data_IF_018033115115
#
_entry.id   IF_018033115115
#
_cell.length_a   1.000
_cell.length_b   1.000
_cell.length_c   1.000
_cell.angle_alpha   90.00
_cell.angle_beta   90.00
_cell.angle_gamma   90.00
#
_symmetry.space_group_name_H-M   'P 1'
#
loop_
_entity.id
_entity.type
_entity.pdbx_description
1 polymer ?
#
# COMPACT_ATOMS: atom_id res chain seq x y z
N UNK A 1 -37.89 -28.56 -49.88
CA UNK A 1 -37.10 -29.16 -49.42
C UNK A 1 -36.09 -27.72 -49.05
N UNK A 2 -36.20 -26.90 -47.88
CA UNK A 2 -35.77 -25.35 -47.65
C UNK A 2 -35.05 -25.72 -46.32
N UNK A 3 -33.11 -24.63 -47.20
CA UNK A 3 -32.44 -25.03 -46.33
C UNK A 3 -32.29 -23.65 -45.05
N UNK A 4 -31.99 -24.63 -43.81
CA UNK A 4 -32.21 -23.52 -42.85
C UNK A 4 -30.78 -23.26 -42.54
N UNK A 5 -30.82 -21.81 -42.91
CA UNK A 5 -29.52 -20.59 -42.42
C UNK A 5 -28.71 -20.77 -40.65
N UNK A 6 -27.74 -21.47 -40.58
CA UNK A 6 -27.35 -21.51 -39.22
C UNK A 6 -26.85 -20.34 -39.18
N UNK A 7 -27.95 -19.07 -38.19
CA UNK A 7 -27.22 -17.47 -37.84
C UNK A 7 -26.27 -18.09 -36.53
N UNK A 8 -25.08 -17.32 -36.78
CA UNK A 8 -23.99 -17.57 -35.75
C UNK A 8 -24.26 -16.86 -34.88
N UNK A 9 -24.37 -17.27 -33.84
CA UNK A 9 -24.33 -17.55 -32.18
C UNK A 9 -23.36 -17.44 -31.52
N UNK A 10 -22.12 -16.17 -32.44
CA UNK A 10 -20.68 -16.42 -32.17
C UNK A 10 -20.85 -15.15 -31.20
N UNK A 11 -20.56 -13.82 -31.27
CA UNK A 11 -19.90 -12.95 -30.57
C UNK A 11 -20.71 -12.22 -29.37
N UNK A 12 -21.33 -13.09 -29.08
CA UNK A 12 -22.09 -12.50 -27.78
C UNK A 12 -21.20 -13.12 -26.70
N UNK A 13 -20.58 -14.19 -26.94
CA UNK A 13 -19.77 -14.43 -25.35
C UNK A 13 -17.98 -14.00 -25.22
N UNK A 14 -17.88 -13.27 -25.93
CA UNK A 14 -16.50 -11.96 -25.83
C UNK A 14 -16.52 -11.15 -25.19
N UNK A 15 -17.85 -10.55 -24.75
CA UNK A 15 -18.25 -9.38 -24.34
C UNK A 15 -17.85 -9.80 -22.39
N UNK A 16 -18.04 -10.55 -22.03
CA UNK A 16 -18.18 -11.12 -20.34
C UNK A 16 -16.48 -11.21 -19.90
N UNK A 17 -16.05 -11.72 -20.57
CA UNK A 17 -14.49 -12.26 -20.18
C UNK A 17 -13.68 -11.03 -20.09
N UNK A 18 -13.50 -10.19 -20.30
CA UNK A 18 -12.80 -8.95 -20.14
C UNK A 18 -13.14 -8.54 -19.11
N UNK A 19 -14.55 -8.36 -18.31
CA UNK A 19 -14.64 -7.25 -16.83
C UNK A 19 -13.78 -8.46 -15.92
N UNK A 20 -13.00 -9.62 -16.08
CA UNK A 20 -12.74 -10.78 -14.80
C UNK A 20 -11.23 -9.90 -14.53
N UNK A 21 -10.62 -9.31 -14.88
CA UNK A 21 -9.21 -9.47 -15.04
C UNK A 21 -9.01 -7.76 -14.15
N UNK A 22 -9.96 -6.61 -14.63
CA UNK A 22 -9.74 -5.48 -13.66
C UNK A 22 -10.27 -5.72 -12.37
N UNK A 23 -11.13 -6.64 -11.99
CA UNK A 23 -11.83 -6.90 -10.12
C UNK A 23 -10.43 -7.70 -9.91
N UNK A 24 -9.84 -8.60 -10.32
CA UNK A 24 -8.45 -8.85 -9.62
C UNK A 24 -7.41 -8.05 -9.14
N UNK A 25 -7.27 -7.34 -10.45
CA UNK A 25 -5.99 -6.02 -10.32
C UNK A 25 -6.69 -4.90 -8.78
N UNK A 26 -7.70 -4.75 -9.14
CA UNK A 26 -8.12 -4.09 -7.52
C UNK A 26 -7.96 -4.53 -6.31
N UNK A 27 -8.52 -6.45 -5.86
CA UNK A 27 -8.00 -6.78 -4.85
C UNK A 27 -6.47 -6.68 -4.56
N UNK A 28 -6.30 -7.20 -5.43
CA UNK A 28 -4.33 -7.16 -5.29
C UNK A 28 -3.93 -5.61 -4.68
N UNK A 29 -4.20 -4.61 -5.11
CA UNK A 29 -3.94 -3.37 -4.58
C UNK A 29 -3.94 -2.81 -3.33
N UNK A 30 -5.24 -3.43 -3.01
CA UNK A 30 -6.14 -3.08 -1.86
C UNK A 30 -5.77 -3.77 -1.25
N UNK A 31 -5.05 -5.31 -0.86
CA UNK A 31 -4.51 -6.01 -0.28
C UNK A 31 -3.05 -5.84 0.06
N UNK A 32 -2.07 -4.78 -1.10
CA UNK A 32 -0.52 -4.94 -0.84
C UNK A 32 -0.80 -2.86 0.03
N UNK A 33 -1.92 -2.15 -0.10
CA UNK A 33 -1.98 -1.01 0.57
C UNK A 33 -2.81 -1.22 1.81
N UNK A 34 -3.38 -2.37 2.38
CA UNK A 34 -3.16 -2.97 4.13
C UNK A 34 -2.45 -3.02 4.56
N UNK A 35 -1.59 -3.98 3.54
CA UNK A 35 0.44 -4.44 4.24
C UNK A 35 1.08 -2.90 4.64
N UNK A 36 0.72 -2.25 3.87
CA UNK A 36 1.44 -0.93 3.99
C UNK A 36 0.95 -0.06 5.19
N UNK A 37 -0.18 0.09 5.41
CA UNK A 37 -1.08 0.52 6.25
C UNK A 37 -0.83 -0.37 7.88
N UNK A 38 -0.97 -1.23 7.81
CA UNK A 38 0.28 -2.43 9.01
C UNK A 38 1.71 -1.76 9.24
N UNK A 39 2.01 -1.74 8.27
CA UNK A 39 3.69 -1.24 8.33
C UNK A 39 3.71 0.08 9.37
N UNK A 40 2.63 0.93 8.56
CA UNK A 40 2.99 2.46 9.17
C UNK A 40 2.27 2.41 10.61
N UNK A 41 1.39 1.55 11.29
CA UNK A 41 0.88 1.39 12.12
C UNK A 41 1.76 0.98 13.43
N UNK A 42 2.77 0.17 12.82
CA UNK A 42 3.83 -0.54 13.64
C UNK A 42 4.50 0.22 13.86
N UNK A 43 5.32 0.55 12.31
CA UNK A 43 6.39 2.16 12.61
C UNK A 43 6.28 2.92 13.73
N UNK A 44 4.88 3.54 13.76
CA UNK A 44 4.54 4.37 14.58
C UNK A 44 4.81 3.99 16.13
N UNK A 45 4.26 2.70 16.45
CA UNK A 45 5.03 2.03 17.85
C UNK A 45 6.32 1.90 17.89
N UNK A 46 7.13 1.22 17.07
CA UNK A 46 8.79 1.88 17.19
C UNK A 46 9.00 3.02 17.20
N UNK A 47 8.67 3.92 16.74
CA UNK A 47 9.16 5.01 17.17
C UNK A 47 8.86 5.84 18.06
N UNK A 48 7.58 5.31 19.04
CA UNK A 48 6.74 6.07 19.87
C UNK A 48 8.13 5.41 21.03
N UNK A 49 8.55 3.77 21.28
CA UNK A 49 9.14 3.09 21.78
C UNK A 49 10.28 3.69 21.85
N UNK A 50 11.12 3.89 20.73
CA UNK A 50 12.61 4.79 20.87
C UNK A 50 12.50 6.49 21.30
N UNK A 51 11.48 6.97 21.08
CA UNK A 51 11.47 8.18 21.54
C UNK A 51 11.05 8.55 23.10
N UNK A 52 10.73 6.89 23.64
CA UNK A 52 10.09 7.02 24.96
C UNK A 52 11.73 6.49 25.76
N UNK A 53 12.52 6.04 24.86
CA UNK A 53 13.72 5.37 25.33
C UNK A 53 13.52 3.63 25.85
N UNK A 54 12.33 3.24 25.61
CA UNK A 54 11.85 1.62 26.01
C UNK A 54 12.77 0.64 25.13
N UNK A 55 12.79 1.54 23.65
CA UNK A 55 13.53 0.54 22.78
C UNK A 55 15.13 0.78 22.01
N UNK A 56 15.81 -0.23 22.30
CA UNK A 56 17.43 0.73 21.69
C UNK A 56 16.76 1.16 20.26
N UNK A 57 18.04 2.03 19.85
CA UNK A 57 17.95 2.43 18.41
C UNK A 57 18.49 1.61 17.51
N UNK A 58 19.03 0.08 17.64
CA UNK A 58 19.30 -0.79 16.78
C UNK A 58 17.67 -1.55 16.39
N UNK A 59 17.12 -1.54 17.29
CA UNK A 59 15.94 -2.44 17.05
C UNK A 59 14.69 -1.52 16.45
N UNK A 60 14.69 -0.21 16.67
CA UNK A 60 13.88 0.86 15.61
C UNK A 60 14.49 1.01 14.26
N UNK A 61 15.71 1.10 14.22
CA UNK A 61 16.40 0.75 13.15
C UNK A 61 15.76 -0.31 11.89
N UNK A 62 16.55 -1.50 12.62
CA UNK A 62 16.30 -2.63 11.99
C UNK A 62 14.51 -3.15 11.41
N UNK A 63 14.18 -2.32 12.56
CA UNK A 63 12.35 -2.55 11.91
C UNK A 63 11.79 -1.41 11.15
N UNK A 64 12.42 -0.40 11.37
CA UNK A 64 11.85 0.60 10.11
C UNK A 64 12.21 0.08 8.78
N UNK A 65 13.82 0.02 8.96
CA UNK A 65 14.77 -0.52 7.35
C UNK A 65 13.61 -1.57 6.60
N UNK A 66 13.38 -2.44 7.46
CA UNK A 66 12.56 -3.76 7.42
C UNK A 66 11.36 -3.61 6.38
N UNK A 67 10.84 -2.83 7.18
CA UNK A 67 9.91 -2.30 6.61
C UNK A 67 9.74 -1.65 5.35
N UNK A 68 10.61 -0.42 5.42
CA UNK A 68 10.82 0.32 4.27
C UNK A 68 11.18 -0.56 2.93
N UNK A 69 11.95 -1.93 3.43
CA UNK A 69 12.28 -2.30 2.57
C UNK A 69 10.90 -3.19 1.36
N UNK A 70 10.10 -3.42 2.56
CA UNK A 70 8.53 -4.47 2.05
C UNK A 70 8.17 -3.64 1.48
N UNK A 71 7.91 -1.83 1.53
CA UNK A 71 7.26 -1.08 1.29
C UNK A 71 7.67 -0.64 -0.21
N UNK A 72 9.10 -0.69 -0.70
CA UNK A 72 9.63 -0.69 -1.51
C UNK A 72 9.18 -1.53 -2.65
N UNK A 73 9.48 -2.89 -2.18
CA UNK A 73 8.80 -4.12 -3.46
C UNK A 73 7.25 -3.54 -3.56
N UNK A 74 6.41 -3.48 -2.73
CA UNK A 74 5.12 -2.92 -2.74
C UNK A 74 4.86 -1.90 -4.24
N UNK A 75 5.38 -0.58 -3.65
CA UNK A 75 5.62 0.04 -4.29
C UNK A 75 5.91 0.24 -5.63
N UNK A 76 7.20 -1.14 -5.85
CA UNK A 76 7.63 -1.35 -7.23
C UNK A 76 6.67 -2.26 -7.72
N UNK A 77 5.68 -2.73 -7.54
CA UNK A 77 4.65 -3.98 -8.09
C UNK A 77 3.25 -2.87 -8.34
N UNK A 78 3.33 -2.04 -7.42
CA UNK A 78 2.13 -1.04 -7.95
C UNK A 78 2.43 -0.41 -9.55
N UNK A 79 3.64 -0.01 -9.53
CA UNK A 79 3.78 0.59 -10.80
C UNK A 79 3.79 -0.37 -11.44
N UNK A 80 4.70 -1.73 -11.50
CA UNK A 80 4.60 -2.26 -12.71
C UNK A 80 3.31 -3.09 -13.02
N UNK A 81 2.17 -3.35 -12.37
CA UNK A 81 0.89 -3.45 -12.66
C UNK A 81 0.07 -2.37 -12.91
N UNK A 82 0.55 -1.31 -13.17
CA UNK A 82 -0.05 0.20 -13.15
C UNK A 82 -1.29 0.56 -13.17
N UNK A 83 -0.96 0.28 -11.49
CA UNK A 83 -2.08 0.25 -10.32
C UNK A 83 -2.67 1.70 -10.58
N UNK A 84 -4.09 2.04 -10.12
CA UNK A 84 -4.43 3.80 -9.95
C UNK A 84 -3.71 4.19 -9.16
N UNK A 85 -3.30 5.62 -10.14
CA UNK A 85 -2.29 6.63 -9.64
C UNK A 85 -2.47 6.95 -8.27
N UNK A 86 -3.98 6.77 -7.03
CA UNK A 86 -4.41 7.19 -5.99
C UNK A 86 -3.49 6.36 -5.07
N UNK A 87 -3.97 5.32 -5.27
CA UNK A 87 -3.18 3.97 -4.50
C UNK A 87 -1.86 4.10 -4.52
N UNK A 88 -1.11 4.12 -5.67
CA UNK A 88 0.50 4.26 -5.81
C UNK A 88 0.85 5.75 -4.68
N UNK A 89 -0.06 7.05 -5.10
CA UNK A 89 0.60 8.15 -4.08
C UNK A 89 0.40 8.05 -2.47
N UNK A 90 -0.70 7.13 -2.14
CA UNK A 90 -1.02 6.77 -0.80
C UNK A 90 0.31 5.93 -0.62
N UNK A 91 0.73 4.85 -0.82
CA UNK A 91 1.44 3.96 -0.61
C UNK A 91 3.07 4.86 -0.75
N UNK A 92 3.38 5.86 -1.45
CA UNK A 92 4.97 6.48 -1.70
C UNK A 92 4.55 7.94 -0.76
N UNK A 93 3.32 8.04 -0.18
CA UNK A 93 3.35 9.39 0.20
C UNK A 93 3.91 8.18 2.39
N UNK A 94 3.66 7.27 1.79
CA UNK A 94 4.03 6.43 3.81
C UNK A 94 5.57 5.76 3.30
N UNK A 95 5.85 5.55 2.55
CA UNK A 95 7.47 5.04 2.25
C UNK A 95 7.86 5.90 2.48
N UNK A 96 7.79 7.66 1.78
CA UNK A 96 8.84 8.80 2.10
C UNK A 96 8.88 9.28 3.63
N UNK A 97 7.05 8.69 4.17
CA UNK A 97 7.47 9.08 5.71
C UNK A 97 8.45 7.86 6.60
N UNK A 98 8.28 6.81 6.13
CA UNK A 98 9.81 5.76 6.22
C UNK A 98 10.86 6.09 5.89
N UNK A 99 11.65 6.59 4.67
CA UNK A 99 12.51 7.31 4.58
C UNK A 99 13.56 8.23 5.66
N UNK A 100 11.98 9.24 5.76
CA UNK A 100 12.34 10.15 6.86
C UNK A 100 12.67 9.74 8.25
N UNK A 101 12.05 8.99 8.53
CA UNK A 101 12.30 7.80 10.01
C UNK A 101 13.66 7.35 10.14
N UNK A 102 13.90 6.54 9.13
CA UNK A 102 15.35 5.49 9.19
C UNK A 102 16.53 7.14 8.96
N UNK A 103 16.45 7.79 8.60
CA UNK A 103 17.50 8.82 8.43
C UNK A 103 17.73 9.73 9.69
N UNK A 104 16.12 10.10 10.05
CA UNK A 104 16.31 10.58 11.87
C UNK A 104 16.75 9.42 12.67
N UNK A 105 16.51 8.13 13.05
CA UNK A 105 16.68 7.59 13.46
C UNK A 105 17.80 6.91 13.43
N UNK A 106 19.10 7.13 12.41
CA UNK A 106 20.08 7.10 12.11
C UNK A 106 21.00 8.24 12.80
N UNK A 107 20.52 9.36 12.53
CA UNK A 107 21.24 10.31 12.85
C UNK A 107 21.23 10.14 14.50
N UNK A 108 20.09 9.71 15.21
CA UNK A 108 19.58 9.88 16.65
C UNK A 108 18.53 11.32 16.90
N UNK A 109 18.32 11.73 15.51
CA UNK A 109 17.14 13.16 15.98
C UNK A 109 16.14 13.04 16.26
N UNK A 110 15.59 12.81 17.70
CA UNK A 110 14.52 12.72 18.09
C UNK A 110 13.42 13.59 17.47
N UNK A 111 13.69 14.88 17.03
CA UNK A 111 12.82 15.86 16.54
C UNK A 111 12.28 15.68 15.09
N UNK A 112 13.27 15.32 14.36
CA UNK A 112 13.13 14.33 12.90
C UNK A 112 11.98 12.82 13.25
N UNK A 113 12.49 11.94 14.49
CA UNK A 113 11.61 11.31 14.43
C UNK A 113 10.58 11.35 15.14
N UNK A 114 10.15 12.59 15.68
CA UNK A 114 8.96 12.79 15.65
C UNK A 114 8.22 13.64 14.91
N UNK A 115 8.86 13.90 13.88
CA UNK A 115 8.38 14.74 12.65
C UNK A 115 7.54 13.89 11.73
N UNK A 116 8.64 12.50 11.56
CA UNK A 116 8.64 11.37 10.85
C UNK A 116 7.60 10.85 11.44
N UNK A 117 7.21 10.37 12.55
CA UNK A 117 5.99 10.00 13.38
C UNK A 117 4.97 10.31 12.73
N UNK A 118 4.86 11.60 12.94
CA UNK A 118 3.79 12.68 12.53
C UNK A 118 2.99 12.57 11.06
N UNK A 119 3.70 12.71 10.39
CA UNK A 119 3.86 11.91 9.04
C UNK A 119 3.47 10.62 8.53
N UNK A 120 3.67 9.98 9.14
CA UNK A 120 3.53 8.97 9.01
C UNK A 120 2.03 8.04 9.42
N UNK A 121 1.67 9.01 10.13
CA UNK A 121 0.44 9.03 10.91
C UNK A 121 -0.64 9.80 9.71
N UNK A 122 -0.33 10.71 9.47
CA UNK A 122 -1.23 11.43 8.33
C UNK A 122 -1.19 10.59 7.45
N UNK A 123 -0.08 10.02 6.86
CA UNK A 123 0.04 9.15 5.81
C UNK A 123 -0.93 7.91 5.54
N UNK A 124 -0.82 7.35 7.03
CA UNK A 124 -1.28 6.19 7.53
C UNK A 124 -3.04 6.35 7.10
N UNK A 125 -3.91 7.32 7.98
CA UNK A 125 -4.67 8.08 7.73
C UNK A 125 -5.51 8.31 6.58
N UNK A 126 -4.69 8.74 5.82
CA UNK A 126 -5.49 9.19 4.47
C UNK A 126 -5.22 7.83 3.52
N UNK A 127 -4.05 6.91 3.59
CA UNK A 127 -4.26 5.58 3.16
C UNK A 127 -5.23 4.27 3.32
N UNK A 128 -5.80 4.58 4.71
CA UNK A 128 -6.85 3.93 5.52
C UNK A 128 -8.36 4.48 4.77
N UNK A 129 -8.62 5.87 4.61
CA UNK A 129 -9.61 6.61 3.89
C UNK A 129 -9.78 6.34 2.56
N UNK A 130 -8.75 5.82 2.38
CA UNK A 130 -8.76 5.30 0.39
C UNK A 130 -8.98 4.09 0.17
N UNK A 131 -8.08 2.99 1.30
CA UNK A 131 -9.08 1.54 1.62
C UNK A 131 -10.59 1.69 1.45
N UNK A 132 -10.91 2.53 2.92
CA UNK A 132 -12.56 2.32 3.16
C UNK A 132 -13.36 2.84 1.82
N UNK A 133 -12.92 3.48 1.15
CA UNK A 133 -13.56 4.16 -0.10
C UNK A 133 -13.74 2.93 -1.55
N UNK A 134 -12.68 1.98 -1.31
CA UNK A 134 -12.35 1.01 -2.27
C UNK A 134 -13.96 0.06 -2.17
N UNK A 135 -14.55 -0.58 -3.24
CA UNK A 135 -15.05 -1.96 -3.50
C UNK A 135 -14.41 -2.87 -2.62
N UNK A 136 -15.72 -3.49 -1.54
CA UNK A 136 -15.17 -4.58 -1.32
C UNK A 136 -14.37 -4.60 -0.41
N UNK A 137 -13.87 -3.07 0.34
CA UNK A 137 -13.93 -3.15 1.62
C UNK A 137 -14.23 -3.27 3.29
N UNK A 138 -15.43 -3.67 3.02
CA UNK A 138 -16.36 -4.14 3.93
C UNK A 138 -16.36 -5.53 3.77
N UNK A 139 -15.68 -6.81 4.11
CA UNK A 139 -15.69 -8.19 4.75
C UNK A 139 -15.37 -8.19 5.68
#
# INVERSE_FOLDING_TARGET
MKPIRFLSLVPLLAAVALTCAACSSSSDTASDARIVLSYARSASQWMDSWLDGTSPSSYARRSVDSASEQIGKIAGELQRAHAPADAASHVHAVQAAFDTARTALDSGDRARVSQAQSAMHDAALRLDAWLRAQPGAAS
#
